data_IF_327258363668
#
_entry.id   IF_327258363668
#
_cell.length_a   1.000
_cell.length_b   1.000
_cell.length_c   1.000
_cell.angle_alpha   90.00
_cell.angle_beta   90.00
_cell.angle_gamma   90.00
#
_symmetry.space_group_name_H-M   'P 1'
#
loop_
_entity.id
_entity.type
_entity.pdbx_description
1 polymer ?
#
# COMPACT_ATOMS: atom_id res chain seq x y z
N UNK A 1 -12.35 14.12 9.05
CA UNK A 1 -12.37 12.47 8.50
C UNK A 1 -11.34 12.27 9.26
N UNK A 2 -11.92 10.79 9.14
CA UNK A 2 -10.72 9.53 9.87
C UNK A 2 -9.77 9.28 9.07
N UNK A 3 -8.25 9.86 9.41
CA UNK A 3 -7.05 9.81 8.85
C UNK A 3 -6.85 8.06 8.14
N UNK A 4 -6.51 7.84 7.11
CA UNK A 4 -6.34 6.25 6.74
C UNK A 4 -5.43 5.71 7.35
N UNK A 5 -5.43 4.11 7.74
CA UNK A 5 -4.10 3.45 8.52
C UNK A 5 -2.61 3.39 8.02
N UNK A 6 -3.10 3.90 6.27
CA UNK A 6 -1.70 4.70 5.58
C UNK A 6 -0.99 5.89 6.22
N UNK A 7 -1.79 6.46 6.58
CA UNK A 7 -1.24 8.04 6.52
C UNK A 7 -1.14 7.65 8.52
N UNK A 8 -1.51 7.38 8.93
CA UNK A 8 -1.54 7.21 10.82
C UNK A 8 -0.48 6.12 11.08
N UNK A 9 -0.53 5.04 10.53
CA UNK A 9 0.70 4.00 10.73
C UNK A 9 1.27 3.38 9.22
N UNK A 10 2.32 4.21 8.73
CA UNK A 10 2.11 3.12 7.82
C UNK A 10 2.94 1.75 7.51
N UNK A 11 3.93 1.35 8.67
CA UNK A 11 4.30 0.11 8.85
C UNK A 11 2.93 -1.13 9.04
N UNK A 12 2.18 -0.34 9.94
CA UNK A 12 1.01 -1.49 10.50
C UNK A 12 0.00 -1.52 8.93
N UNK A 13 0.23 -0.43 8.13
CA UNK A 13 -0.52 -1.03 6.85
C UNK A 13 -0.24 -1.74 6.09
N UNK A 14 1.32 -1.46 5.46
CA UNK A 14 2.18 -2.27 5.02
C UNK A 14 1.88 -3.86 5.40
N UNK A 15 1.96 -4.62 6.62
CA UNK A 15 1.87 -5.47 7.16
C UNK A 15 0.59 -6.22 6.75
N UNK A 16 -0.47 -5.20 7.44
CA UNK A 16 -2.18 -5.56 7.35
C UNK A 16 -1.97 -5.91 5.41
N UNK A 17 -1.48 -5.53 4.40
CA UNK A 17 -1.67 -4.87 3.04
C UNK A 17 -1.17 -6.60 2.62
N UNK A 18 0.02 -6.64 2.69
CA UNK A 18 0.68 -8.27 2.91
C UNK A 18 -0.15 -9.02 3.10
N UNK A 19 -0.26 -8.94 4.71
CA UNK A 19 -1.43 -10.40 4.99
C UNK A 19 -2.73 -10.70 4.31
N UNK A 20 -3.25 -9.41 3.90
CA UNK A 20 -4.66 -9.83 2.76
C UNK A 20 -3.84 -10.04 1.76
N UNK A 21 -2.67 -9.89 1.17
CA UNK A 21 -2.64 -10.35 -0.74
C UNK A 21 -2.65 -11.76 -0.11
N UNK A 22 -1.42 -12.07 0.66
CA UNK A 22 -1.12 -13.65 1.00
C UNK A 22 -2.20 -14.52 0.78
N UNK A 23 -3.18 -13.88 1.84
CA UNK A 23 -4.53 -14.73 2.05
C UNK A 23 -5.54 -14.23 0.83
N UNK A 24 -5.35 -13.78 0.04
CA UNK A 24 -5.88 -13.60 -1.60
C UNK A 24 -7.58 -13.05 -0.57
N UNK A 25 -7.55 -11.81 0.25
CA UNK A 25 -8.45 -11.27 0.49
C UNK A 25 -8.51 -9.77 -0.21
N UNK A 26 -8.71 -9.80 -1.55
CA UNK A 26 -8.71 -8.69 -2.33
C UNK A 26 -9.74 -8.10 -1.93
N UNK A 27 -11.22 -8.14 -0.93
CA UNK A 27 -12.03 -6.76 -1.03
C UNK A 27 -11.97 -6.26 0.30
N UNK A 28 -10.86 -6.27 1.21
CA UNK A 28 -10.48 -5.63 2.01
C UNK A 28 -9.18 -4.66 1.77
N UNK A 29 -8.33 -4.94 0.93
CA UNK A 29 -7.47 -4.32 0.52
C UNK A 29 -7.59 -2.35 -0.16
N UNK A 30 -7.07 -1.94 0.39
CA UNK A 30 -6.98 -0.39 0.57
C UNK A 30 -5.92 -0.36 -0.77
N UNK A 31 -6.55 -1.01 -1.88
CA UNK A 31 -5.95 0.05 -3.53
C UNK A 31 -6.05 0.59 -4.04
N UNK A 32 -6.64 1.85 -3.54
CA UNK A 32 -6.20 3.15 -3.95
C UNK A 32 -4.75 3.41 -3.48
N UNK A 33 -4.57 3.17 -2.43
CA UNK A 33 -3.21 3.44 -1.60
C UNK A 33 -2.03 2.89 -1.74
N UNK A 34 -2.31 1.16 -2.36
CA UNK A 34 -1.84 0.48 -2.62
C UNK A 34 -1.24 0.37 -3.79
N UNK A 35 -2.07 0.97 -5.13
CA UNK A 35 -1.46 1.49 -6.51
C UNK A 35 -0.55 2.84 -6.42
N UNK A 36 -1.11 3.58 -5.81
CA UNK A 36 -0.03 5.08 -5.53
C UNK A 36 1.55 4.39 -5.19
N UNK A 37 1.51 3.81 -4.07
CA UNK A 37 2.30 3.26 -3.51
C UNK A 37 3.09 1.82 -4.90
N UNK A 38 2.49 1.68 -5.31
CA UNK A 38 3.68 0.79 -6.66
C UNK A 38 4.06 1.62 -7.25
N UNK A 39 2.84 2.84 -8.23
CA UNK A 39 3.45 3.67 -8.96
C UNK A 39 4.51 4.59 -8.57
N UNK A 40 4.89 4.84 -6.97
CA UNK A 40 5.62 5.76 -6.34
C UNK A 40 7.10 4.75 -6.48
N UNK A 41 6.97 3.44 -6.52
CA UNK A 41 8.43 2.95 -6.18
C UNK A 41 8.67 2.51 -7.67
N UNK A 42 7.96 2.34 -8.98
CA UNK A 42 8.23 2.81 -9.99
C UNK A 42 8.67 3.72 -10.94
N UNK A 43 8.43 4.95 -10.60
CA UNK A 43 9.17 6.28 -11.02
C UNK A 43 10.29 6.35 -10.38
N UNK A 44 10.62 5.94 -8.76
CA UNK A 44 11.32 6.23 -8.31
C UNK A 44 12.89 5.52 -8.62
N UNK A 45 12.56 4.05 -9.08
CA UNK A 45 13.41 3.07 -9.97
C UNK A 45 13.81 3.39 -11.46
N UNK A 46 12.41 4.41 -12.03
CA UNK A 46 13.33 5.08 -13.33
C UNK A 46 13.88 6.09 -13.28
N UNK A 47 13.94 6.90 -12.20
CA UNK A 47 15.04 8.02 -11.60
C UNK A 47 16.40 7.73 -11.27
N UNK A 48 16.13 6.88 -11.03
CA UNK A 48 17.84 5.70 -10.72
C UNK A 48 18.57 5.66 -11.51
N UNK A 49 18.27 5.00 -12.81
CA UNK A 49 18.66 4.60 -13.99
C UNK A 49 19.09 5.66 -14.99
#
# INVERSE_FOLDING_TARGET
>A
MEKNLYEKDYYLWLEKTINLLENRQFSDLDLENLIEEIKSMSISQQKAL
#
